data_IF_893006179955
#
_entry.id   IF_893006179955
#
_cell.length_a   1.000
_cell.length_b   1.000
_cell.length_c   1.000
_cell.angle_alpha   90.00
_cell.angle_beta   90.00
_cell.angle_gamma   90.00
#
_symmetry.space_group_name_H-M   'P 1'
#
loop_
_entity.id
_entity.type
_entity.pdbx_description
1 polymer ?
#
# COMPACT_ATOMS: atom_id res chain seq x y z
N UNK A 1 5.27 -0.87 -0.92
CA UNK A 1 4.17 -0.46 -0.29
C UNK A 1 5.55 0.57 1.19
N UNK A 2 5.36 1.51 1.30
CA UNK A 2 6.64 2.48 2.05
C UNK A 2 6.72 2.35 3.22
N UNK A 3 7.52 2.23 3.69
CA UNK A 3 8.25 2.14 5.61
C UNK A 3 8.44 2.99 5.80
N UNK A 4 7.83 3.55 6.94
CA UNK A 4 8.52 4.44 7.81
C UNK A 4 8.92 3.80 9.04
N UNK A 5 10.33 3.91 9.68
CA UNK A 5 10.77 3.88 11.29
C UNK A 5 10.34 4.87 12.12
N UNK A 6 9.42 4.61 13.02
CA UNK A 6 8.83 5.82 14.17
C UNK A 6 10.07 5.81 15.66
N UNK A 7 10.70 5.12 15.48
CA UNK A 7 11.44 4.98 16.60
C UNK A 7 12.94 5.94 16.58
N UNK A 8 13.23 5.91 17.82
CA UNK A 8 14.43 6.79 17.98
C UNK A 8 15.83 5.61 17.65
N UNK A 9 15.39 4.55 17.42
CA UNK A 9 16.80 3.83 17.52
C UNK A 9 16.04 2.55 16.04
N UNK A 10 17.45 2.17 15.04
CA UNK A 10 17.55 1.51 14.20
C UNK A 10 16.37 0.12 14.67
N UNK A 11 15.60 -0.10 13.89
CA UNK A 11 14.41 -1.06 13.40
C UNK A 11 14.74 -1.85 12.35
N UNK A 12 14.50 -3.45 12.99
CA UNK A 12 14.40 -4.39 11.17
C UNK A 12 13.03 -5.75 11.72
N UNK A 13 12.64 -5.59 10.89
CA UNK A 13 11.75 -6.49 10.42
C UNK A 13 12.12 -7.49 8.84
N UNK A 14 11.54 -8.94 9.02
CA UNK A 14 11.26 -9.38 7.39
C UNK A 14 10.48 -8.98 6.34
N UNK A 15 10.89 -9.29 5.04
CA UNK A 15 10.16 -9.12 4.31
C UNK A 15 10.74 -9.43 3.11
N UNK A 16 9.76 -10.84 2.93
CA UNK A 16 10.48 -11.37 1.40
C UNK A 16 11.77 -12.38 1.91
N UNK A 17 11.73 -12.92 2.80
CA UNK A 17 12.74 -13.64 4.07
C UNK A 17 13.55 -12.83 3.73
N UNK A 18 14.05 -11.24 3.54
CA UNK A 18 14.90 -10.66 3.69
C UNK A 18 15.20 -9.97 5.10
N UNK A 19 15.92 -9.60 5.80
CA UNK A 19 15.80 -8.41 7.06
C UNK A 19 16.15 -6.97 6.63
N UNK A 20 15.18 -6.21 6.75
CA UNK A 20 15.11 -5.24 6.47
C UNK A 20 15.46 -4.01 7.62
N UNK A 21 16.65 -3.38 7.40
CA UNK A 21 16.63 -2.66 8.81
C UNK A 21 16.69 -1.40 8.22
N UNK A 22 15.74 -0.58 8.80
CA UNK A 22 15.85 0.81 8.80
C UNK A 22 16.04 2.01 9.74
N UNK A 23 16.94 3.08 9.29
CA UNK A 23 17.36 3.60 10.55
C UNK A 23 15.98 4.66 11.28
N UNK A 24 16.35 5.59 12.18
CA UNK A 24 15.32 6.35 12.57
C UNK A 24 14.59 7.57 11.47
N UNK A 25 13.21 7.37 11.20
CA UNK A 25 12.95 8.47 9.96
C UNK A 25 12.82 8.08 8.89
N UNK A 26 13.77 6.70 8.41
CA UNK A 26 14.25 6.35 7.41
C UNK A 26 12.99 5.59 6.84
N UNK A 27 12.54 6.07 5.47
CA UNK A 27 11.64 5.31 4.50
C UNK A 27 11.94 4.90 3.78
N UNK A 28 11.55 3.41 3.39
CA UNK A 28 12.16 2.37 2.40
C UNK A 28 10.89 1.89 1.65
N UNK A 29 10.62 1.49 0.35
CA UNK A 29 9.80 0.85 -0.03
C UNK A 29 10.30 -0.41 -0.33
N UNK A 30 8.87 -1.64 0.94
CA UNK A 30 9.24 -2.97 0.94
C UNK A 30 7.90 -3.56 0.56
N UNK A 31 8.10 -4.77 0.28
CA UNK A 31 6.94 -5.99 -0.35
C UNK A 31 6.67 -6.76 0.76
N UNK A 32 6.54 -6.89 2.28
CA UNK A 32 6.18 -7.75 3.44
C UNK A 32 4.58 -8.68 2.61
N UNK A 33 5.10 -9.95 3.12
CA UNK A 33 4.03 -10.80 2.91
C UNK A 33 2.69 -10.33 3.79
N UNK A 34 1.40 -11.14 3.78
CA UNK A 34 0.85 -10.72 4.82
C UNK A 34 0.96 -10.59 6.19
N UNK A 35 1.38 -11.86 6.54
CA UNK A 35 1.71 -12.70 7.74
C UNK A 35 2.86 -11.32 8.29
N UNK A 36 3.91 -11.33 7.67
CA UNK A 36 5.01 -10.11 8.43
C UNK A 36 4.71 -9.13 8.29
N UNK A 37 3.53 -7.83 7.75
CA UNK A 37 3.11 -6.74 7.69
C UNK A 37 2.63 -7.38 9.23
N UNK A 38 1.43 -8.47 8.84
CA UNK A 38 1.01 -8.44 10.72
C UNK A 38 1.79 -8.41 12.05
N UNK A 39 2.07 -9.15 11.53
CA UNK A 39 3.53 -9.07 12.85
C UNK A 39 4.21 -7.82 12.85
N UNK A 40 4.81 -6.60 12.08
CA UNK A 40 4.94 -5.55 12.05
C UNK A 40 4.45 -4.29 12.43
N UNK A 41 3.01 -4.24 12.08
CA UNK A 41 2.26 -3.60 12.42
C UNK A 41 1.44 -3.68 13.88
N UNK A 42 1.78 -4.93 14.50
CA UNK A 42 1.54 -5.15 15.80
C UNK A 42 2.63 -4.78 16.87
N UNK A 43 3.62 -4.68 16.55
CA UNK A 43 5.46 -3.63 16.98
C UNK A 43 4.69 -2.94 17.40
N UNK A 44 4.07 -1.58 16.42
CA UNK A 44 3.64 0.27 16.53
C UNK A 44 5.36 0.46 16.24
N UNK A 45 6.06 0.13 15.21
CA UNK A 45 6.99 0.50 15.16
C UNK A 45 7.23 1.42 14.41
N UNK A 46 6.85 0.97 12.81
CA UNK A 46 6.94 1.26 11.75
C UNK A 46 5.08 2.05 11.34
N UNK A 47 5.50 2.90 10.64
CA UNK A 47 4.14 3.19 9.51
C UNK A 47 4.21 3.08 8.39
N UNK A 48 3.34 2.32 7.63
CA UNK A 48 2.74 1.65 6.56
C UNK A 48 1.69 2.64 5.33
N UNK A 49 2.47 3.20 4.70
CA UNK A 49 1.76 3.87 3.74
C UNK A 49 1.76 3.17 2.06
N UNK A 50 -0.18 2.53 2.03
CA UNK A 50 0.28 1.94 0.63
C UNK A 50 -0.18 2.78 -0.27
N UNK A 51 0.97 2.94 -1.19
CA UNK A 51 0.76 4.02 -2.73
C UNK A 51 -0.75 3.30 -3.26
N UNK A 52 -2.06 3.38 -2.94
CA UNK A 52 -3.63 3.43 -3.78
C UNK A 52 -2.92 4.38 -4.82
N UNK A 53 -2.64 3.89 -6.28
CA UNK A 53 -2.83 4.06 -7.27
C UNK A 53 -4.42 4.28 -7.48
N UNK A 54 -5.11 5.66 -7.32
CA UNK A 54 -6.58 5.83 -7.62
C UNK A 54 -6.20 5.53 -9.07
N UNK A 55 -6.31 4.32 -9.87
CA UNK A 55 -6.92 3.98 -11.11
C UNK A 55 -8.28 4.10 -10.35
N UNK A 56 -9.26 5.32 -9.98
CA UNK A 56 -10.41 5.44 -10.37
C UNK A 56 -11.19 4.49 -11.67
N UNK A 57 -11.45 4.09 -11.91
CA UNK A 57 -12.25 3.00 -13.05
C UNK A 57 -13.36 3.96 -13.88
N UNK A 58 -12.23 5.01 -14.89
CA UNK A 58 -13.21 5.68 -16.01
C UNK A 58 -14.32 4.81 -16.48
N UNK A 59 -15.26 3.94 -16.02
CA UNK A 59 -16.51 3.34 -16.62
C UNK A 59 -17.48 4.18 -17.07
N UNK A 60 -16.53 4.67 -18.39
CA UNK A 60 -17.40 5.00 -19.72
C UNK A 60 -18.41 4.06 -20.19
N UNK A 61 -19.49 4.00 -19.68
CA UNK A 61 -20.77 3.15 -20.24
C UNK A 61 -21.43 4.12 -21.48
N UNK A 62 -20.30 4.45 -22.70
CA UNK A 62 -21.14 4.34 -23.94
C UNK A 62 -21.55 2.79 -24.40
N UNK A 63 -23.18 2.64 -23.98
CA UNK A 63 -23.90 1.79 -25.00
C UNK A 63 -25.20 2.18 -25.36
N UNK A 64 -24.78 2.77 -26.82
CA UNK A 64 -25.91 2.09 -27.97
C UNK A 64 -27.12 2.64 -27.94
N UNK A 65 -27.39 3.91 -28.52
CA UNK A 65 -28.81 3.74 -29.57
C UNK A 65 -29.81 2.09 -29.32
N UNK A 66 -31.25 2.62 -29.43
CA UNK A 66 -32.36 2.60 -29.57
C UNK A 66 -33.42 3.64 -30.22
N UNK A 67 -33.73 3.82 -31.41
CA UNK A 67 -34.70 5.23 -31.96
C UNK A 67 -36.12 4.33 -31.57
N UNK A 68 -36.76 5.34 -31.48
CA UNK A 68 -38.19 5.47 -32.34
C UNK A 68 -38.90 6.56 -31.06
N UNK A 69 -40.23 6.92 -31.87
CA UNK A 69 -40.59 8.31 -32.03
C UNK A 69 -41.75 8.66 -31.47
N UNK A 70 -42.60 9.46 -31.41
CA UNK A 70 -44.04 9.61 -30.71
C UNK A 70 -44.36 10.33 -29.87
N UNK A 71 -44.90 11.54 -29.23
CA UNK A 71 -46.55 12.15 -29.84
C UNK A 71 -45.83 13.56 -29.78
#
# INVERSE_FOLDING_TARGET
MLVTNLQNGPRGFYARDELVLLEPGEQREVAPSAMELKVAKATGWFQFETQTSDVATNDNRSRGRRGSPSS
#
